data_IF_743639123642
#
_entry.id   IF_743639123642
#
_cell.length_a   1.000
_cell.length_b   1.000
_cell.length_c   1.000
_cell.angle_alpha   90.00
_cell.angle_beta   90.00
_cell.angle_gamma   90.00
#
_symmetry.space_group_name_H-M   'P 1'
#
loop_
_entity.id
_entity.type
_entity.pdbx_description
1 polymer ?
#
# COMPACT_ATOMS: atom_id res chain seq x y z
N UNK A 1 -11.97 -12.95 -9.90
CA UNK A 1 -10.60 -12.56 -10.95
C UNK A 1 -11.03 -12.11 -12.35
N UNK A 2 -10.90 -11.02 -13.37
CA UNK A 2 -10.73 -11.50 -14.67
C UNK A 2 -10.01 -12.52 -15.19
N UNK A 3 -10.24 -13.70 -15.81
CA UNK A 3 -8.89 -14.17 -16.52
C UNK A 3 -9.27 -14.64 -17.90
N UNK A 4 -9.79 -13.48 -18.35
CA UNK A 4 -9.74 -12.94 -19.86
C UNK A 4 -8.84 -12.17 -20.63
N UNK A 5 -7.92 -12.53 -20.81
CA UNK A 5 -6.47 -12.02 -21.38
C UNK A 5 -6.80 -10.74 -21.72
N UNK A 6 -7.55 -10.52 -23.46
CA UNK A 6 -7.88 -9.97 -24.21
C UNK A 6 -8.86 -8.37 -23.81
N UNK A 7 -9.46 -8.94 -22.65
CA UNK A 7 -10.12 -7.94 -22.05
C UNK A 7 -9.40 -7.42 -20.82
N UNK A 8 -8.81 -8.08 -20.11
CA UNK A 8 -7.63 -7.70 -18.88
C UNK A 8 -6.65 -6.32 -19.55
N UNK A 9 -5.92 -6.91 -20.87
CA UNK A 9 -4.83 -6.33 -22.00
C UNK A 9 -5.62 -4.48 -22.52
N UNK A 10 -6.97 -5.20 -22.97
CA UNK A 10 -7.36 -3.96 -23.08
C UNK A 10 -8.07 -3.00 -21.96
N UNK A 11 -8.33 -3.19 -21.23
CA UNK A 11 -8.22 -2.44 -19.63
C UNK A 11 -7.23 -1.73 -18.98
N UNK A 12 -6.11 -2.56 -19.70
CA UNK A 12 -5.24 -1.93 -19.16
C UNK A 12 -4.87 -0.84 -19.56
N UNK A 13 -4.88 -1.13 -21.22
CA UNK A 13 -4.18 0.32 -22.11
C UNK A 13 -5.29 1.51 -21.75
N UNK A 14 -6.46 1.20 -21.28
CA UNK A 14 -7.80 2.18 -21.13
C UNK A 14 -7.06 3.06 -20.07
N UNK A 15 -6.72 2.30 -18.90
CA UNK A 15 -6.23 2.96 -17.70
C UNK A 15 -4.64 3.95 -17.95
N UNK A 16 -4.17 3.41 -18.63
CA UNK A 16 -2.69 3.67 -18.93
C UNK A 16 -2.67 5.13 -20.29
N UNK A 17 -4.04 5.09 -20.30
CA UNK A 17 -4.10 6.01 -21.04
C UNK A 17 -4.23 7.17 -21.14
N UNK A 18 -3.42 8.11 -21.20
CA UNK A 18 -3.12 9.66 -21.23
C UNK A 18 -2.32 9.90 -19.88
N UNK A 19 -1.69 8.79 -18.98
CA UNK A 19 -0.50 8.69 -18.05
C UNK A 19 0.59 9.06 -18.18
N UNK A 20 1.00 9.57 -17.76
CA UNK A 20 2.94 9.75 -18.23
C UNK A 20 3.54 8.48 -17.76
N UNK A 21 4.64 8.01 -18.36
CA UNK A 21 5.54 7.03 -18.37
C UNK A 21 6.36 6.59 -16.97
N UNK A 22 6.68 8.21 -16.36
CA UNK A 22 7.34 8.70 -15.82
C UNK A 22 6.51 8.59 -14.15
N UNK A 23 5.23 8.12 -14.04
CA UNK A 23 4.65 7.45 -12.81
C UNK A 23 4.50 6.25 -12.73
N UNK A 24 5.10 5.65 -11.82
CA UNK A 24 5.18 4.19 -11.25
C UNK A 24 3.91 3.52 -11.44
N UNK A 25 2.53 3.78 -11.29
CA UNK A 25 1.55 3.20 -12.06
C UNK A 25 1.06 3.36 -13.18
N UNK A 26 1.84 4.10 -13.90
CA UNK A 26 1.67 4.45 -15.36
C UNK A 26 1.97 2.92 -16.42
N UNK A 27 2.60 2.54 -16.04
CA UNK A 27 3.51 1.07 -16.48
C UNK A 27 2.72 -0.19 -17.03
N UNK A 28 2.44 -0.50 -18.40
CA UNK A 28 1.84 -1.97 -18.38
C UNK A 28 2.57 -2.85 -17.27
N UNK A 29 1.60 -4.06 -17.14
CA UNK A 29 2.01 -5.48 -16.70
C UNK A 29 1.93 -6.64 -17.89
N UNK A 30 2.88 -6.28 -18.82
CA UNK A 30 3.29 -7.13 -19.98
C UNK A 30 2.93 -8.38 -19.52
N UNK A 31 3.89 -9.45 -18.22
CA UNK A 31 4.56 -10.66 -17.77
C UNK A 31 2.61 -11.20 -17.06
N UNK A 32 2.15 -10.50 -16.51
CA UNK A 32 0.78 -10.81 -15.92
C UNK A 32 -0.09 -11.22 -16.68
N UNK A 33 -0.31 -10.32 -18.25
CA UNK A 33 -0.96 -10.43 -19.49
C UNK A 33 -0.62 -11.40 -19.94
N UNK A 34 0.90 -11.86 -20.06
CA UNK A 34 1.19 -12.97 -20.76
C UNK A 34 0.91 -14.58 -20.15
N UNK A 35 1.20 -14.55 -18.18
CA UNK A 35 0.49 -15.01 -17.49
C UNK A 35 -0.89 -16.04 -17.63
N UNK A 36 -2.02 -14.76 -17.81
CA UNK A 36 -3.03 -15.11 -18.18
C UNK A 36 -3.30 -15.78 -19.27
N UNK A 37 -2.56 -15.78 -20.48
CA UNK A 37 -2.68 -15.88 -21.62
C UNK A 37 -2.42 -17.93 -21.97
N UNK A 38 -1.46 -18.10 -20.29
CA UNK A 38 -1.06 -19.56 -20.78
C UNK A 38 -1.99 -20.17 -19.69
N UNK A 39 -3.43 -19.74 -19.24
CA UNK A 39 -4.76 -19.99 -19.05
C UNK A 39 -4.56 -20.12 -17.46
N UNK A 40 -5.07 -18.82 -16.89
CA UNK A 40 -5.12 -18.57 -15.50
C UNK A 40 -7.08 -19.22 -15.21
N UNK A 41 -6.91 -20.42 -14.22
CA UNK A 41 -8.35 -20.87 -13.65
C UNK A 41 -9.30 -19.83 -13.59
N UNK A 42 -10.31 -20.19 -13.39
CA UNK A 42 -11.63 -19.27 -13.21
C UNK A 42 -11.16 -19.33 -11.24
N UNK A 43 -11.00 -17.63 -10.89
CA UNK A 43 -10.88 -17.46 -9.72
C UNK A 43 -11.26 -16.34 -9.09
N UNK A 44 -10.97 -16.12 -7.71
CA UNK A 44 -11.88 -15.40 -6.54
C UNK A 44 -10.65 -14.72 -6.00
N UNK A 45 -10.09 -13.20 -6.02
CA UNK A 45 -9.35 -12.71 -5.37
C UNK A 45 -10.33 -12.25 -3.78
N UNK A 46 -9.68 -12.29 -2.60
CA UNK A 46 -9.94 -11.56 -1.25
C UNK A 46 -9.06 -10.89 -0.80
N UNK A 47 -9.25 -9.42 -0.70
CA UNK A 47 -8.27 -8.26 0.24
C UNK A 47 -9.71 -8.35 1.58
N UNK A 48 -8.84 -7.99 2.13
CA UNK A 48 -8.98 -7.86 4.05
C UNK A 48 -8.28 -6.89 4.42
N UNK A 49 -8.96 -5.45 4.51
CA UNK A 49 -7.76 -4.59 5.60
C UNK A 49 -8.02 -5.03 6.98
N UNK A 50 -6.76 -5.48 7.39
CA UNK A 50 -6.35 -6.10 8.70
C UNK A 50 -6.53 -4.72 9.84
N UNK A 51 -6.13 -3.48 9.50
CA UNK A 51 -6.23 -2.29 10.42
C UNK A 51 -7.63 -2.10 10.32
N UNK A 52 -8.65 -2.37 9.35
CA UNK A 52 -10.07 -1.77 9.67
C UNK A 52 -10.73 -2.52 10.29
N UNK A 53 -10.47 -4.13 9.82
CA UNK A 53 -10.86 -5.37 10.70
C UNK A 53 -10.65 -4.80 12.32
N UNK A 54 -9.32 -4.77 12.70
CA UNK A 54 -8.80 -3.88 14.17
C UNK A 54 -9.52 -3.09 14.66
N UNK A 55 -10.03 -2.19 13.42
CA UNK A 55 -10.60 -1.27 14.21
C UNK A 55 -11.95 -0.93 14.51
N UNK A 56 -12.56 -1.82 13.75
CA UNK A 56 -14.06 -2.11 14.23
C UNK A 56 -14.23 -3.06 15.67
N UNK A 57 -13.22 -4.16 15.23
CA UNK A 57 -13.71 -5.33 16.35
C UNK A 57 -13.16 -4.26 17.88
N UNK A 58 -12.35 -3.73 17.70
CA UNK A 58 -11.76 -2.64 19.24
C UNK A 58 -12.00 -1.16 19.36
N UNK A 59 -13.66 -0.94 18.27
CA UNK A 59 -14.55 0.38 18.41
C UNK A 59 -13.26 1.26 18.37
N UNK A 60 -12.27 1.60 17.53
CA UNK A 60 -11.18 2.71 17.14
C UNK A 60 -11.37 3.35 16.17
N UNK A 61 -12.03 4.56 16.45
CA UNK A 61 -12.40 5.64 15.21
C UNK A 61 -11.03 5.89 14.48
N UNK A 62 -9.85 5.53 15.06
CA UNK A 62 -9.14 6.21 14.30
C UNK A 62 -7.98 4.96 13.91
N UNK A 63 -7.24 4.86 12.51
CA UNK A 63 -5.87 4.01 12.15
C UNK A 63 -5.14 3.78 13.17
N UNK A 64 -4.76 5.07 13.79
CA UNK A 64 -3.49 5.39 14.96
C UNK A 64 -3.84 4.43 16.16
N UNK A 65 -5.07 4.13 15.99
CA UNK A 65 -4.61 3.76 17.37
C UNK A 65 -4.96 1.98 17.50
N UNK A 66 -4.77 0.96 16.72
CA UNK A 66 -4.66 0.09 15.95
C UNK A 66 -3.00 -0.17 15.59
N UNK A 67 -2.62 0.80 15.28
CA UNK A 67 -1.12 0.89 14.81
C UNK A 67 0.10 0.72 16.12
N UNK A 68 0.69 -0.21 16.22
CA UNK A 68 2.20 0.45 17.03
C UNK A 68 2.89 1.61 17.13
N UNK A 69 2.99 1.51 15.59
CA UNK A 69 4.13 2.96 15.41
C UNK A 69 3.78 3.57 14.36
N UNK A 70 2.41 4.87 14.82
CA UNK A 70 2.02 4.92 13.50
C UNK A 70 2.74 6.16 12.76
N UNK A 71 2.91 6.60 11.47
CA UNK A 71 3.49 7.48 10.88
C UNK A 71 2.83 9.06 11.50
N UNK A 72 3.72 9.38 12.24
CA UNK A 72 3.51 10.84 12.94
C UNK A 72 4.36 12.40 12.06
N UNK A 73 3.58 13.21 12.33
CA UNK A 73 4.72 14.07 11.56
C UNK A 73 5.92 14.62 12.76
N UNK A 74 6.75 14.67 11.87
CA UNK A 74 8.04 14.56 12.98
C UNK A 74 7.90 16.34 13.60
N UNK A 75 7.99 16.31 14.82
CA UNK A 75 7.98 17.84 15.42
C UNK A 75 9.21 18.43 15.73
N UNK A 76 8.92 19.97 15.02
CA UNK A 76 9.62 21.13 15.11
C UNK A 76 10.90 20.75 16.00
N UNK A 77 12.04 21.47 15.76
CA UNK A 77 13.03 21.23 17.00
C UNK A 77 12.88 22.51 18.17
N UNK A 78 11.46 21.78 19.05
CA UNK A 78 11.58 22.50 20.22
C UNK A 78 12.79 23.05 21.15
N UNK A 79 12.73 23.90 22.07
CA UNK A 79 13.89 23.86 22.69
C UNK A 79 14.16 22.35 23.43
N UNK A 80 15.33 22.48 23.69
CA UNK A 80 15.46 20.42 24.08
C UNK A 80 15.15 20.64 25.21
N UNK A 81 14.28 19.15 25.64
CA UNK A 81 13.74 19.09 26.69
C UNK A 81 14.78 18.32 27.62
N UNK A 82 15.03 19.34 28.92
CA UNK A 82 15.83 19.02 29.90
C UNK A 82 15.90 17.66 30.43
N UNK A 83 15.13 16.61 29.96
CA UNK A 83 14.45 15.29 30.83
C UNK A 83 14.79 13.94 29.69
N UNK A 84 15.47 14.54 27.90
CA UNK A 84 15.12 13.38 27.15
C UNK A 84 16.51 12.88 27.25
N UNK A 85 16.59 11.66 27.01
CA UNK A 85 17.70 10.28 27.85
C UNK A 85 17.83 10.22 26.43
N UNK A 86 17.04 9.99 25.14
CA UNK A 86 17.96 9.99 23.61
C UNK A 86 19.54 10.41 23.43
N UNK A 87 19.51 11.63 24.29
CA UNK A 87 20.79 12.56 24.04
C UNK A 87 22.01 11.54 24.36
N UNK A 88 21.81 10.34 25.01
CA UNK A 88 22.85 9.83 25.60
C UNK A 88 23.35 8.97 24.50
N UNK A 89 24.67 8.55 22.98
CA UNK A 89 25.04 8.05 22.50
C UNK A 89 25.95 6.78 23.00
N UNK A 90 25.03 5.80 22.20
CA UNK A 90 25.18 4.15 22.70
C UNK A 90 26.80 3.94 23.23
N UNK A 91 26.85 3.49 23.97
CA UNK A 91 28.71 3.16 24.04
C UNK A 91 28.92 2.26 23.00
N UNK A 92 30.18 2.34 22.35
CA UNK A 92 30.53 1.81 21.54
C UNK A 92 31.23 0.32 21.87
#
# INVERSE_FOLDING_TARGET
>A
ELNDPMLQETLFRSQLAGQKAEDSMAKMDDDFVRALKHAMPPAGGLGIGIDRLCMILMNRPSIRDVILFPLMRPRSPGPADPGDPVGEPFPS
#
